data_IF_829249595555
#
_entry.id   IF_829249595555
#
_cell.length_a   1.000
_cell.length_b   1.000
_cell.length_c   1.000
_cell.angle_alpha   90.00
_cell.angle_beta   90.00
_cell.angle_gamma   90.00
#
_symmetry.space_group_name_H-M   'P 1'
#
loop_
_entity.id
_entity.type
_entity.pdbx_description
1 polymer ?
#
# COMPACT_ATOMS: atom_id res chain seq x y z
N UNK A 1 34.40 -21.41 15.09
CA UNK A 1 33.42 -20.92 16.07
C UNK A 1 32.17 -22.16 16.70
N UNK A 2 32.28 -21.56 17.98
CA UNK A 2 31.50 -22.85 18.77
C UNK A 2 29.80 -22.25 18.76
N UNK A 3 29.06 -22.87 18.85
CA UNK A 3 27.52 -22.73 18.95
C UNK A 3 27.21 -23.78 20.10
N UNK A 4 26.55 -23.12 21.04
CA UNK A 4 25.60 -24.36 21.95
C UNK A 4 24.85 -24.09 21.76
N UNK A 5 23.80 -25.52 21.43
CA UNK A 5 22.42 -25.94 21.50
C UNK A 5 22.09 -26.55 22.87
N UNK A 6 21.20 -26.96 22.49
CA UNK A 6 20.29 -28.21 23.43
C UNK A 6 20.62 -29.51 23.75
N UNK A 7 21.18 -29.71 22.24
CA UNK A 7 21.93 -31.16 21.89
C UNK A 7 23.44 -30.91 22.26
N UNK A 8 24.42 -29.75 22.77
CA UNK A 8 25.33 -29.84 23.05
C UNK A 8 26.69 -28.60 22.39
N UNK A 9 27.42 -29.06 22.00
CA UNK A 9 28.29 -28.03 21.06
C UNK A 9 28.66 -28.31 19.92
N UNK A 10 28.40 -27.30 18.87
CA UNK A 10 28.66 -27.86 17.54
C UNK A 10 29.59 -26.98 16.99
N UNK A 11 30.79 -27.73 16.35
CA UNK A 11 31.41 -26.63 15.93
C UNK A 11 31.49 -26.06 14.41
N UNK A 12 31.62 -25.29 13.63
CA UNK A 12 31.36 -24.58 13.05
C UNK A 12 32.13 -23.78 12.12
N UNK A 13 32.57 -23.81 10.77
CA UNK A 13 33.15 -22.71 10.18
C UNK A 13 31.93 -21.37 9.91
N UNK A 14 31.42 -21.62 9.59
CA UNK A 14 30.21 -20.38 9.08
C UNK A 14 28.84 -20.64 10.30
N UNK A 15 28.13 -19.49 10.35
CA UNK A 15 26.91 -19.51 10.82
C UNK A 15 26.27 -18.65 10.22
N UNK A 16 25.06 -19.00 9.51
CA UNK A 16 23.93 -17.91 8.78
C UNK A 16 22.48 -18.16 9.33
N UNK A 17 22.40 -16.91 9.78
CA UNK A 17 21.17 -16.78 11.10
C UNK A 17 20.11 -16.47 9.60
N UNK A 18 19.06 -17.08 9.11
CA UNK A 18 18.00 -16.59 8.52
C UNK A 18 16.54 -16.97 9.26
N UNK A 19 16.64 -16.20 10.71
CA UNK A 19 15.17 -16.11 11.47
C UNK A 19 14.78 -14.75 11.05
N UNK A 20 14.57 -14.83 9.67
CA UNK A 20 12.96 -13.77 9.10
C UNK A 20 12.91 -12.34 10.00
N UNK A 21 12.12 -12.02 9.97
CA UNK A 21 11.93 -10.30 10.79
C UNK A 21 11.08 -10.24 11.70
N UNK A 22 11.10 -9.07 12.45
CA UNK A 22 10.33 -9.17 13.75
C UNK A 22 9.43 -7.69 13.37
N UNK A 23 8.01 -7.43 14.25
CA UNK A 23 7.80 -6.59 14.39
C UNK A 23 8.08 -5.69 15.79
N UNK A 24 8.83 -4.51 15.95
CA UNK A 24 9.05 -4.44 17.14
C UNK A 24 9.17 -2.56 16.35
N UNK A 25 8.43 -1.86 17.39
CA UNK A 25 7.94 -0.49 16.72
C UNK A 25 9.37 0.29 17.40
N UNK A 26 10.41 -0.31 18.23
CA UNK A 26 11.17 0.91 18.77
C UNK A 26 12.38 0.90 17.74
N UNK A 27 12.73 0.13 16.74
CA UNK A 27 13.17 0.18 15.60
C UNK A 27 12.96 0.77 14.26
N UNK A 28 11.85 1.65 14.70
CA UNK A 28 10.67 2.43 13.88
C UNK A 28 11.04 3.47 14.05
N UNK A 29 11.83 4.78 14.41
CA UNK A 29 12.61 5.74 14.51
C UNK A 29 11.40 6.54 13.99
N UNK A 30 10.82 6.36 12.57
CA UNK A 30 10.64 7.03 11.64
C UNK A 30 8.53 7.18 12.66
N UNK A 31 8.29 6.20 13.24
CA UNK A 31 7.13 5.74 13.21
C UNK A 31 6.45 6.31 14.97
N UNK A 32 7.77 6.71 15.58
CA UNK A 32 7.97 6.67 17.04
C UNK A 32 6.45 7.62 17.69
N UNK A 33 6.06 8.93 16.31
CA UNK A 33 5.38 9.64 17.31
C UNK A 33 3.64 9.29 16.76
N UNK A 34 3.49 8.07 16.16
CA UNK A 34 2.37 8.03 15.30
C UNK A 34 2.01 6.07 16.45
N UNK A 35 3.13 5.73 16.59
CA UNK A 35 3.25 4.29 16.55
C UNK A 35 2.43 4.09 18.31
N UNK A 36 2.23 4.99 19.61
CA UNK A 36 0.99 5.11 20.42
C UNK A 36 -0.18 4.96 20.29
N UNK A 37 -0.28 5.52 18.89
CA UNK A 37 -1.74 5.73 18.66
C UNK A 37 -2.62 4.60 17.53
N UNK A 38 -1.53 3.78 16.97
CA UNK A 38 -1.98 2.59 15.71
C UNK A 38 -2.55 1.73 16.82
N UNK A 39 -3.69 0.74 16.04
CA UNK A 39 -4.11 -0.32 17.27
C UNK A 39 -3.64 -1.08 16.00
N UNK A 40 -3.29 -2.51 17.32
CA UNK A 40 -2.02 -3.54 17.17
C UNK A 40 -3.35 -4.33 17.08
N UNK A 41 -3.25 -6.27 16.47
CA UNK A 41 -3.94 -7.33 16.98
C UNK A 41 -4.03 -7.59 18.40
N UNK A 42 -3.17 -7.55 19.27
CA UNK A 42 -3.17 -6.95 20.21
C UNK A 42 -4.22 -6.11 21.12
N UNK A 43 -4.92 -5.42 20.52
CA UNK A 43 -5.91 -3.79 21.50
C UNK A 43 -7.24 -5.09 20.93
N UNK A 44 -7.11 -6.19 19.44
CA UNK A 44 -8.72 -6.46 18.87
C UNK A 44 -8.42 -8.24 19.27
N UNK A 45 -7.80 -8.55 20.01
CA UNK A 45 -7.93 -10.29 19.80
C UNK A 45 -7.22 -10.05 20.97
N UNK A 46 -7.61 -10.88 22.12
CA UNK A 46 -6.90 -11.77 23.78
C UNK A 46 -6.49 -12.94 22.95
N UNK A 47 -5.24 -13.86 23.08
CA UNK A 47 -5.33 -15.02 23.17
C UNK A 47 -5.45 -15.62 24.28
N UNK A 48 -5.90 -16.88 23.88
CA UNK A 48 -6.07 -17.86 24.79
C UNK A 48 -4.86 -18.01 26.20
N UNK A 49 -5.13 -18.46 27.52
CA UNK A 49 -3.72 -18.56 28.02
C UNK A 49 -2.51 -19.97 27.77
N UNK A 50 -1.66 -19.50 27.48
CA UNK A 50 -0.32 -20.30 26.68
C UNK A 50 -0.37 -20.42 25.26
N UNK A 51 -1.26 -19.16 24.54
CA UNK A 51 -1.00 -19.06 23.14
C UNK A 51 -0.81 -17.66 22.85
N UNK A 52 -0.28 -16.68 23.70
CA UNK A 52 0.20 -15.71 23.59
C UNK A 52 1.42 -15.24 22.99
N UNK A 53 1.24 -14.63 21.79
CA UNK A 53 2.47 -14.09 20.49
C UNK A 53 2.98 -12.56 21.02
N UNK A 54 3.69 -12.49 20.93
CA UNK A 54 4.43 -10.69 21.16
C UNK A 54 4.36 -10.13 20.25
N UNK A 55 5.09 -11.33 19.16
CA UNK A 55 4.97 -10.13 17.43
C UNK A 55 4.23 -10.04 17.17
N UNK A 56 2.94 -11.34 16.94
CA UNK A 56 1.79 -10.72 16.05
C UNK A 56 1.25 -9.95 17.06
N UNK A 57 0.68 -10.13 18.25
CA UNK A 57 -0.08 -8.89 19.37
C UNK A 57 0.18 -7.32 18.68
N UNK A 58 1.63 -7.27 18.91
CA UNK A 58 2.23 -5.61 18.23
C UNK A 58 2.43 -5.81 16.91
N UNK A 59 1.77 -6.58 16.06
CA UNK A 59 1.23 -6.24 14.49
C UNK A 59 0.65 -5.41 14.43
N UNK A 60 0.38 -4.10 13.02
CA UNK A 60 -0.70 -3.54 13.06
C UNK A 60 -1.61 -3.83 12.75
N UNK A 61 -3.28 -3.98 13.28
CA UNK A 61 -4.33 -3.88 12.81
C UNK A 61 -4.55 -2.96 11.75
N UNK A 62 -4.26 -3.38 10.31
CA UNK A 62 -4.55 -2.54 9.14
C UNK A 62 -5.70 -2.40 8.35
N UNK A 63 -6.05 -1.58 7.79
CA UNK A 63 -7.21 -1.57 7.00
C UNK A 63 -7.20 -2.05 6.10
N UNK A 64 -8.09 -1.87 4.90
CA UNK A 64 -8.19 -3.05 3.19
C UNK A 64 -7.57 -2.50 2.59
N UNK A 65 -6.97 -0.74 2.88
CA UNK A 65 -5.53 -0.44 1.90
C UNK A 65 -4.10 -0.45 2.24
N UNK A 66 -4.03 -1.13 3.34
CA UNK A 66 -2.66 -1.10 4.19
C UNK A 66 -2.82 0.46 5.50
N UNK A 67 -3.50 0.61 5.35
CA UNK A 67 -3.72 2.22 6.01
C UNK A 67 -3.67 1.73 7.97
N UNK A 68 -3.11 2.81 8.49
CA UNK A 68 -3.07 2.36 10.32
C UNK A 68 -4.30 2.61 10.17
N UNK A 69 -4.88 1.81 11.37
CA UNK A 69 -6.23 2.39 12.10
C UNK A 69 -5.84 2.87 13.58
N UNK A 70 -6.83 4.09 13.88
CA UNK A 70 -6.31 4.65 15.60
C UNK A 70 -7.23 3.68 16.24
N UNK A 71 -6.09 3.37 17.30
CA UNK A 71 -6.45 2.51 18.62
C UNK A 71 -7.37 3.42 19.32
N UNK A 72 -8.76 2.74 20.09
CA UNK A 72 -9.61 3.09 20.62
C UNK A 72 -9.57 4.00 21.38
N UNK A 73 -10.52 5.10 21.52
CA UNK A 73 -10.20 6.52 22.86
C UNK A 73 -9.19 7.35 21.77
N UNK A 74 -8.23 6.95 20.68
CA UNK A 74 -6.74 8.12 20.38
C UNK A 74 -7.76 8.88 19.12
N UNK A 75 -7.26 9.80 19.29
CA UNK A 75 -7.33 11.04 18.00
C UNK A 75 -5.64 11.08 17.47
N UNK A 76 -5.61 10.47 15.93
CA UNK A 76 -3.93 10.94 15.29
C UNK A 76 -4.75 11.01 13.82
N UNK A 77 -4.95 12.53 13.77
CA UNK A 77 -5.10 13.23 12.89
C UNK A 77 -4.10 12.60 11.56
N UNK A 78 -4.45 11.77 10.28
CA UNK A 78 -3.55 11.71 9.27
C UNK A 78 -2.86 10.27 9.24
N UNK A 79 -3.28 9.55 10.53
CA UNK A 79 -2.95 8.11 10.97
C UNK A 79 -3.43 7.31 9.89
N UNK A 80 -4.70 7.26 8.85
CA UNK A 80 -5.49 6.83 7.70
C UNK A 80 -4.82 6.98 6.58
N UNK A 81 -3.67 7.92 6.33
CA UNK A 81 -2.96 8.32 4.92
C UNK A 81 -1.97 7.94 5.40
N UNK A 82 -1.21 6.98 6.15
CA UNK A 82 -0.49 6.20 6.39
C UNK A 82 -0.41 4.95 6.38
N UNK A 83 0.23 4.27 5.35
CA UNK A 83 0.31 3.01 4.78
C UNK A 83 1.40 1.96 4.96
N UNK A 84 1.21 1.10 5.89
CA UNK A 84 2.12 -0.28 5.77
C UNK A 84 2.26 -1.33 4.77
N UNK A 85 3.07 -1.20 3.92
CA UNK A 85 3.09 -2.03 2.90
C UNK A 85 4.60 -2.71 2.95
N UNK A 86 4.49 -3.43 4.04
CA UNK A 86 6.06 -4.43 4.48
C UNK A 86 5.19 -5.31 5.16
N UNK A 87 6.44 -6.28 5.86
CA UNK A 87 6.23 -7.88 6.39
C UNK A 87 5.53 -7.53 7.61
N UNK A 88 4.92 -6.29 8.45
CA UNK A 88 4.32 -6.11 9.49
C UNK A 88 2.38 -6.07 8.79
N UNK A 89 2.69 -6.24 7.29
CA UNK A 89 0.87 -6.11 7.25
C UNK A 89 1.00 -7.47 6.84
N UNK A 90 1.33 -8.23 6.97
CA UNK A 90 0.98 -9.67 6.12
C UNK A 90 0.06 -10.41 7.78
N UNK A 91 -0.34 -9.70 8.86
CA UNK A 91 -1.22 -10.38 9.77
C UNK A 91 -2.34 -9.90 9.60
N UNK A 92 -2.20 -8.47 8.64
CA UNK A 92 -3.69 -7.91 8.25
C UNK A 92 -4.53 -8.32 7.12
N UNK A 93 -3.66 -8.53 6.10
CA UNK A 93 -3.62 -8.83 4.88
C UNK A 93 -2.85 -9.86 4.06
N UNK A 94 -2.26 -10.49 4.41
CA UNK A 94 -1.60 -11.64 4.39
C UNK A 94 -0.08 -11.21 3.77
N UNK A 95 0.34 -12.64 2.64
CA UNK A 95 1.66 -12.36 2.04
C UNK A 95 1.83 -11.56 1.24
N UNK A 96 0.79 -10.35 0.65
CA UNK A 96 0.54 -9.66 -0.49
C UNK A 96 1.35 -8.49 -0.22
N UNK A 97 2.27 -8.15 0.72
CA UNK A 97 2.92 -6.75 0.87
C UNK A 97 4.72 -7.49 1.45
N UNK A 98 4.86 -9.05 0.87
CA UNK A 98 6.09 -9.55 0.98
C UNK A 98 6.59 -10.41 0.08
N UNK A 99 5.74 -11.55 -0.32
CA UNK A 99 6.00 -12.76 -0.99
C UNK A 99 6.25 -12.89 -2.89
N UNK A 100 6.94 -13.53 -3.46
CA UNK A 100 6.85 -13.09 -4.86
C UNK A 100 6.40 -14.49 -5.22
N UNK A 101 5.18 -14.18 -6.33
CA UNK A 101 4.75 -13.38 -7.02
C UNK A 101 3.66 -12.57 -6.60
N UNK A 102 2.67 -12.56 -5.16
CA UNK A 102 1.82 -11.68 -4.80
C UNK A 102 2.10 -10.37 -4.15
N UNK A 103 3.43 -10.01 -3.86
CA UNK A 103 3.70 -8.60 -3.96
C UNK A 103 3.12 -7.63 -5.05
N UNK A 104 3.15 -7.61 -6.62
CA UNK A 104 2.66 -6.82 -7.46
C UNK A 104 1.00 -6.84 -7.37
N UNK A 105 0.61 -7.52 -6.68
CA UNK A 105 -0.99 -7.36 -6.56
C UNK A 105 -1.41 -6.67 -5.63
N UNK A 106 -0.81 -7.13 -4.38
CA UNK A 106 -0.40 -5.98 -3.27
C UNK A 106 -0.10 -4.37 -3.53
N UNK A 107 1.09 -4.31 -4.43
CA UNK A 107 1.46 -2.73 -5.38
C UNK A 107 0.52 -2.24 -5.40
N UNK A 108 -0.33 -3.04 -6.68
CA UNK A 108 -0.85 -2.40 -7.53
C UNK A 108 -2.84 -1.98 -7.00
N UNK A 109 -2.75 -2.65 -5.69
CA UNK A 109 -4.04 -2.40 -4.79
C UNK A 109 -3.70 -1.06 -4.02
N UNK A 110 -2.41 -0.57 -3.68
CA UNK A 110 -2.09 0.21 -2.43
C UNK A 110 -1.95 1.24 -3.57
N UNK A 111 -1.10 1.21 -4.76
CA UNK A 111 -1.18 2.23 -5.71
C UNK A 111 -2.14 2.83 -6.26
N UNK A 112 -3.38 2.15 -6.65
CA UNK A 112 -4.44 2.40 -7.42
C UNK A 112 -5.29 2.58 -6.26
N UNK A 113 -5.37 2.46 -5.11
CA UNK A 113 -6.02 3.32 -3.56
C UNK A 113 -5.47 5.00 -3.15
N UNK A 114 -4.41 5.03 -3.66
CA UNK A 114 -2.97 6.28 -3.11
C UNK A 114 -3.54 6.97 -4.68
N UNK A 115 -3.69 6.92 -5.98
CA UNK A 115 -4.36 7.47 -6.85
C UNK A 115 -5.32 8.10 -6.88
N UNK A 116 -5.90 7.08 -6.36
CA UNK A 116 -7.86 7.47 -6.22
C UNK A 116 -8.32 8.84 -4.95
N UNK A 117 -7.58 8.49 -4.28
CA UNK A 117 -7.16 9.35 -2.79
C UNK A 117 -6.98 10.33 -3.44
N UNK A 118 -5.76 10.68 -4.28
CA UNK A 118 -5.17 12.11 -4.34
C UNK A 118 -5.77 12.85 -5.42
N UNK A 119 -6.87 11.95 -6.47
CA UNK A 119 -7.67 12.32 -7.58
C UNK A 119 -9.02 12.84 -6.86
N UNK A 120 -9.26 12.01 -6.04
CA UNK A 120 -10.56 12.61 -5.02
C UNK A 120 -10.61 13.88 -4.47
N UNK A 121 -9.09 14.19 -4.05
CA UNK A 121 -8.55 15.81 -2.84
C UNK A 121 -8.47 16.86 -4.21
N UNK A 122 -8.05 16.42 -5.10
CA UNK A 122 -7.68 17.55 -6.28
C UNK A 122 -9.06 17.62 -7.36
N UNK A 123 -10.46 16.78 -7.36
CA UNK A 123 -11.43 16.98 -7.90
C UNK A 123 -11.81 18.52 -8.34
N UNK A 124 -11.82 19.44 -7.27
CA UNK A 124 -12.11 20.75 -8.00
C UNK A 124 -11.67 21.63 -8.88
N UNK A 125 -9.62 21.11 -8.32
CA UNK A 125 -9.22 21.71 -9.38
C UNK A 125 -8.95 20.86 -10.62
N UNK A 126 -9.31 19.36 -10.69
CA UNK A 126 -9.30 18.73 -12.40
C UNK A 126 -10.20 19.37 -12.60
N UNK A 127 -11.61 19.77 -12.31
CA UNK A 127 -12.73 20.27 -12.60
C UNK A 127 -12.43 21.84 -13.03
N UNK A 128 -12.26 22.50 -13.06
CA UNK A 128 -11.75 23.61 -13.40
C UNK A 128 -10.35 23.59 -14.01
N UNK A 129 -9.55 22.81 -14.69
CA UNK A 129 -8.58 22.66 -15.21
C UNK A 129 -9.53 22.29 -16.80
N UNK A 130 -10.52 21.29 -16.27
CA UNK A 130 -11.63 20.78 -17.36
C UNK A 130 -12.34 22.07 -18.00
N UNK A 131 -12.51 22.71 -17.29
CA UNK A 131 -13.55 24.05 -17.67
C UNK A 131 -12.83 24.81 -18.31
N UNK A 132 -11.62 24.65 -18.11
CA UNK A 132 -10.97 26.09 -18.40
C UNK A 132 -9.91 25.86 -19.95
N UNK A 133 -10.24 24.19 -20.35
CA UNK A 133 -9.62 23.48 -21.41
C UNK A 133 -10.60 24.79 -22.72
N UNK A 134 -9.39 25.55 -23.36
CA UNK A 134 -10.44 26.07 -24.59
C UNK A 134 -9.79 25.82 -25.72
N UNK A 135 -9.04 24.81 -26.15
CA UNK A 135 -8.25 24.41 -26.82
C UNK A 135 -9.09 23.26 -27.39
N UNK A 136 -9.96 23.59 -29.06
CA UNK A 136 -10.97 22.32 -29.71
C UNK A 136 -9.42 21.46 -29.87
N UNK A 137 -9.76 19.88 -30.14
CA UNK A 137 -8.85 19.31 -30.72
C UNK A 137 -9.32 19.10 -32.67
N UNK A 138 -10.49 19.74 -32.29
CA UNK A 138 -11.31 19.98 -33.94
C UNK A 138 -11.10 21.46 -33.92
N UNK A 139 -10.49 22.34 -34.87
CA UNK A 139 -10.18 23.39 -35.34
C UNK A 139 -12.26 24.12 -36.04
N UNK A 140 -12.43 22.55 -36.62
CA UNK A 140 -13.61 22.87 -37.36
C UNK A 140 -13.78 22.91 -39.02
N UNK A 141 -11.72 22.94 -39.44
CA UNK A 141 -11.60 23.04 -40.82
C UNK A 141 -10.70 22.34 -41.42
N UNK A 142 -11.01 20.70 -40.49
CA UNK A 142 -10.44 19.55 -41.01
C UNK A 142 -11.62 18.74 -41.99
N UNK A 143 -12.58 19.11 -42.23
CA UNK A 143 -13.37 19.17 -43.04
C UNK A 143 -14.41 20.01 -43.68
N UNK A 144 -14.05 19.85 -45.08
CA UNK A 144 -14.85 20.90 -45.80
C UNK A 144 -15.29 19.99 -46.69
N UNK A 145 -16.68 20.11 -46.95
CA UNK A 145 -17.41 19.14 -47.68
C UNK A 145 -16.82 19.63 -49.45
N UNK A 146 -16.48 18.73 -49.66
CA UNK A 146 -16.03 18.54 -51.31
C UNK A 146 -17.94 18.62 -52.52
N UNK A 147 -17.30 19.52 -53.18
CA UNK A 147 -18.67 20.12 -53.55
C UNK A 147 -19.17 18.76 -54.35
N UNK A 148 -20.58 18.54 -55.08
CA UNK A 148 -20.97 17.31 -55.71
C UNK A 148 -20.42 17.50 -57.18
N UNK A 149 -20.27 18.58 -57.51
CA UNK A 149 -19.57 19.18 -58.48
C UNK A 149 -18.15 18.73 -59.26
N UNK A 150 -17.58 18.78 -57.98
CA UNK A 150 -16.30 17.95 -57.89
C UNK A 150 -16.21 16.19 -57.93
N UNK A 151 -16.99 16.08 -58.51
CA UNK A 151 -17.09 14.09 -57.84
C UNK A 151 -16.93 13.76 -59.52
N UNK A 152 -15.77 13.98 -60.44
CA UNK A 152 -15.90 12.86 -61.53
C UNK A 152 -15.92 11.46 -60.94
N UNK A 153 -16.97 10.82 -61.95
CA UNK A 153 -17.16 9.26 -61.41
C UNK A 153 -16.10 8.65 -62.63
N UNK A 154 -15.23 7.63 -61.78
CA UNK A 154 -14.63 6.98 -62.79
C UNK A 154 -15.14 6.47 -64.05
N UNK A 155 -14.32 7.06 -65.52
CA UNK A 155 -14.69 6.89 -66.50
C UNK A 155 -14.07 5.08 -66.28
N UNK A 156 -15.22 4.08 -66.92
CA UNK A 156 -15.43 2.78 -67.12
C UNK A 156 -14.71 2.91 -68.18
#
# INVERSE_FOLDING_TARGET
MLFRSSLGPIELDFLIFATGFAVDWSQRPLLRHIAPHVRTWGDRWCAEAGQEDAELSASPDLGPNFEFQARDGHNCSGLDRVHCFNYPAALSLGVITGDIPAISEGALRLATTLAGLLWAEDIDHHFARMQDFAEPEVFGDEWVATPLSDFQAPNH
#
